data_IF_587675664078
#
_entry.id   IF_587675664078
#
_cell.length_a   1.000
_cell.length_b   1.000
_cell.length_c   1.000
_cell.angle_alpha   90.00
_cell.angle_beta   90.00
_cell.angle_gamma   90.00
#
_symmetry.space_group_name_H-M   'P 1'
#
loop_
_entity.id
_entity.type
_entity.pdbx_description
1 polymer ?
#
# COMPACT_ATOMS: atom_id res chain seq x y z
N UNK A 1 -1.82 18.03 -4.24
CA UNK A 1 -1.10 17.93 -3.19
C UNK A 1 -1.34 17.32 -1.98
N UNK A 2 -1.81 17.30 -1.50
CA UNK A 2 -2.47 16.35 -0.32
C UNK A 2 -2.76 14.50 -0.14
N UNK A 3 -2.91 14.32 -1.41
CA UNK A 3 -2.56 12.56 -1.84
C UNK A 3 -1.22 12.08 -1.59
N UNK A 4 -0.42 13.08 -2.26
CA UNK A 4 1.42 12.76 -2.17
C UNK A 4 1.87 12.97 -0.62
N UNK A 5 1.50 14.09 0.11
CA UNK A 5 1.64 14.39 1.58
C UNK A 5 1.19 12.60 2.71
N UNK A 6 0.34 12.40 2.32
CA UNK A 6 -0.58 11.22 2.56
C UNK A 6 0.41 9.65 2.82
N UNK A 7 0.37 9.54 1.44
CA UNK A 7 1.35 8.47 1.05
C UNK A 7 3.10 8.58 1.63
N UNK A 8 3.26 9.57 1.27
CA UNK A 8 4.93 9.91 1.71
C UNK A 8 4.32 9.57 3.64
N UNK A 9 3.75 9.89 4.30
CA UNK A 9 3.46 9.45 5.46
C UNK A 9 3.44 7.92 5.97
N UNK A 10 2.17 7.24 5.02
CA UNK A 10 2.15 5.96 5.19
C UNK A 10 3.55 5.29 4.52
N UNK A 11 4.37 5.61 3.79
CA UNK A 11 5.36 4.85 3.22
C UNK A 11 6.53 5.04 3.80
N UNK A 12 7.07 5.90 4.73
CA UNK A 12 7.54 6.62 6.20
C UNK A 12 7.54 5.57 7.31
N UNK A 13 6.25 5.25 6.96
CA UNK A 13 5.90 5.03 8.77
C UNK A 13 5.85 3.47 8.33
N UNK A 14 5.99 2.75 7.05
CA UNK A 14 6.01 1.46 6.64
C UNK A 14 7.47 1.06 6.76
N UNK A 15 8.64 2.21 7.34
CA UNK A 15 9.84 1.84 7.23
C UNK A 15 10.44 1.98 5.62
N UNK A 16 10.11 2.89 5.52
CA UNK A 16 10.90 3.29 4.17
C UNK A 16 11.21 4.58 4.21
N UNK A 17 11.62 4.65 5.80
CA UNK A 17 12.42 6.27 5.72
C UNK A 17 12.90 7.47 4.98
N UNK A 18 13.83 6.36 3.57
CA UNK A 18 14.25 7.93 2.70
C UNK A 18 13.51 7.57 1.39
N UNK A 19 12.16 7.27 1.54
CA UNK A 19 11.42 7.03 -0.07
C UNK A 19 10.84 8.74 -0.07
N UNK A 20 10.84 9.43 -0.89
CA UNK A 20 10.87 11.03 -1.12
C UNK A 20 9.73 10.62 -2.02
N UNK A 21 8.42 11.06 -1.53
CA UNK A 21 7.21 10.93 -2.48
C UNK A 21 7.31 12.52 -3.69
N UNK A 22 7.83 12.59 -4.57
CA UNK A 22 7.46 13.53 -5.79
C UNK A 22 5.95 13.81 -6.26
N UNK A 23 5.73 12.89 -6.57
CA UNK A 23 4.22 12.95 -6.94
C UNK A 23 3.29 11.43 -7.08
N UNK A 24 1.99 11.47 -6.99
CA UNK A 24 1.02 9.93 -7.63
C UNK A 24 0.08 10.34 -8.54
N UNK A 25 -0.26 9.09 -8.79
CA UNK A 25 -1.27 9.19 -10.03
C UNK A 25 -2.56 8.25 -8.90
N UNK A 26 -3.45 8.63 -8.47
CA UNK A 26 -4.92 7.51 -8.41
C UNK A 26 -5.52 7.46 -9.28
N UNK A 27 -6.25 5.63 -9.05
CA UNK A 27 -6.75 5.49 -10.49
C UNK A 27 -8.06 4.20 -9.53
N UNK A 28 -9.55 4.88 -9.56
CA UNK A 28 -9.93 4.87 -8.83
C UNK A 28 -10.71 2.97 -9.24
N UNK A 29 -9.85 2.08 -9.17
CA UNK A 29 -10.48 0.89 -9.99
C UNK A 29 -11.66 -0.11 -9.59
N UNK A 30 -12.44 0.02 -8.05
CA UNK A 30 -13.29 -0.39 -8.03
C UNK A 30 -14.34 0.49 -6.75
N UNK A 31 -15.20 0.94 -7.09
CA UNK A 31 -16.43 1.99 -5.92
C UNK A 31 -17.84 1.44 -6.25
N UNK A 32 -17.98 1.18 -5.11
CA UNK A 32 -18.83 0.79 -4.45
C UNK A 32 -20.06 1.68 -2.80
N UNK A 33 -20.63 2.38 -3.57
CA UNK A 33 -21.58 3.18 -2.82
C UNK A 33 -21.35 2.67 -1.58
N UNK A 34 -21.27 3.28 -0.56
CA UNK A 34 -22.01 3.39 0.91
C UNK A 34 -21.18 1.79 1.46
N UNK A 35 -20.21 1.03 0.72
CA UNK A 35 -19.80 -0.06 0.92
C UNK A 35 -17.80 -0.13 1.06
N UNK A 36 -17.50 0.41 -0.36
CA UNK A 36 -15.83 0.28 -0.37
C UNK A 36 -15.65 0.98 -1.87
N UNK A 37 -14.56 1.28 -1.45
CA UNK A 37 -13.46 1.74 -2.41
C UNK A 37 -12.15 1.13 -2.74
N UNK A 38 -11.63 0.89 -3.86
CA UNK A 38 -10.09 0.47 -3.89
C UNK A 38 -9.79 1.31 -4.89
N UNK A 39 -8.68 1.89 -4.72
CA UNK A 39 -7.73 2.75 -5.53
C UNK A 39 -6.43 2.06 -5.41
N UNK A 40 -6.05 2.31 -6.91
CA UNK A 40 -4.62 1.57 -7.04
C UNK A 40 -3.71 2.99 -7.56
N UNK A 41 -2.64 3.17 -6.28
CA UNK A 41 -1.84 4.37 -6.72
C UNK A 41 -0.31 4.20 -7.50
N UNK A 42 -0.16 4.76 -8.67
CA UNK A 42 1.06 4.91 -9.41
C UNK A 42 2.06 5.87 -8.36
N UNK A 43 3.12 5.79 -7.68
CA UNK A 43 3.81 6.71 -6.93
C UNK A 43 5.45 7.20 -7.86
N UNK A 44 5.20 8.11 -7.87
CA UNK A 44 6.44 8.49 -8.38
C UNK A 44 7.75 9.04 -7.01
N UNK A 45 9.05 8.55 -6.86
CA UNK A 45 9.65 8.47 -5.84
C UNK A 45 10.73 9.72 -6.84
N UNK A 46 11.30 10.65 -5.74
CA UNK A 46 11.97 11.58 -5.93
C UNK A 46 13.85 10.57 -5.84
N UNK A 47 14.43 10.67 -7.20
CA UNK A 47 16.02 9.56 -6.68
C UNK A 47 16.89 10.42 -6.97
N UNK A 48 16.77 12.14 -7.22
CA UNK A 48 17.97 13.01 -7.03
C UNK A 48 18.87 12.67 -5.71
N UNK A 49 18.76 12.35 -5.08
CA UNK A 49 19.33 11.75 -4.13
C UNK A 49 19.97 10.62 -3.90
N UNK A 50 19.42 9.83 -5.03
CA UNK A 50 20.09 8.26 -4.71
C UNK A 50 19.06 7.43 -3.88
N UNK A 51 18.20 7.90 -3.26
CA UNK A 51 16.92 7.08 -2.45
C UNK A 51 16.94 6.13 -3.00
N UNK A 52 16.50 4.88 -1.85
CA UNK A 52 15.76 3.03 -2.20
C UNK A 52 14.37 4.04 -2.78
N UNK A 53 13.66 3.63 -3.76
CA UNK A 53 12.36 3.90 -4.29
C UNK A 53 11.55 2.96 -2.96
N UNK A 54 10.64 3.60 -2.76
CA UNK A 54 9.55 2.69 -1.54
C UNK A 54 8.44 1.91 -2.77
N UNK A 55 7.11 1.68 -1.76
CA UNK A 55 6.44 0.52 -2.95
C UNK A 55 5.61 1.15 -3.71
N UNK A 56 5.55 0.76 -5.20
CA UNK A 56 5.10 1.13 -6.23
C UNK A 56 4.41 0.00 -7.14
N UNK A 57 3.15 -0.55 -7.44
CA UNK A 57 1.97 0.49 -6.57
C UNK A 57 1.83 0.57 -5.32
N UNK A 58 1.15 1.83 -5.16
CA UNK A 58 0.33 1.22 -3.76
C UNK A 58 -1.46 0.80 -3.69
N UNK A 59 -1.58 0.15 -3.46
CA UNK A 59 -3.05 -0.47 -3.05
C UNK A 59 -3.94 0.67 -1.94
N UNK A 60 -5.30 1.00 -1.89
CA UNK A 60 -6.16 1.70 -0.96
C UNK A 60 -7.23 1.52 -0.92
N UNK A 61 -7.22 0.50 -0.10
CA UNK A 61 -9.03 0.29 -0.08
C UNK A 61 -9.67 0.94 1.42
N UNK A 62 -10.97 1.63 0.85
CA UNK A 62 -11.76 1.96 2.04
C UNK A 62 -12.91 1.26 2.12
N UNK A 63 -13.09 0.72 3.58
CA UNK A 63 -14.28 -0.11 4.18
C UNK A 63 -15.02 1.36 4.60
N UNK A 64 -16.70 0.65 4.60
CA UNK A 64 -18.37 1.28 5.42
C UNK A 64 -17.62 0.00 6.86
N UNK A 65 -17.46 0.47 8.08
CA UNK A 65 -17.72 -0.47 9.29
C UNK A 65 -16.11 -0.97 9.22
N UNK A 66 -16.46 -1.67 10.69
CA UNK A 66 -15.02 -2.94 11.12
C UNK A 66 -14.07 -3.43 9.91
N UNK A 67 -14.76 -3.49 9.06
CA UNK A 67 -14.12 -4.67 7.61
C UNK A 67 -12.97 -4.26 7.66
N UNK A 68 -11.97 -3.08 7.57
CA UNK A 68 -11.12 -2.35 7.62
C UNK A 68 -10.30 -3.06 8.39
N UNK A 69 -10.47 -3.27 9.64
CA UNK A 69 -9.60 -4.02 10.76
C UNK A 69 -9.51 -5.14 10.49
N UNK A 70 -10.44 -5.57 9.92
CA UNK A 70 -10.25 -7.39 9.85
C UNK A 70 -9.68 -7.55 8.18
N UNK A 71 -9.53 -6.63 7.52
CA UNK A 71 -8.56 -6.99 6.39
C UNK A 71 -7.58 -6.31 6.48
N UNK A 72 -6.68 -5.66 7.75
CA UNK A 72 -5.82 -5.29 8.30
C UNK A 72 -5.16 -6.33 9.20
N UNK A 73 -5.87 -6.80 10.09
CA UNK A 73 -5.16 -8.10 10.90
C UNK A 73 -4.58 -9.14 10.22
N UNK A 74 -5.89 -9.49 9.27
CA UNK A 74 -5.33 -10.60 8.24
C UNK A 74 -4.59 -10.94 7.44
N UNK A 75 -4.14 -9.40 6.58
CA UNK A 75 -3.22 -9.00 5.76
C UNK A 75 -1.90 -8.97 6.25
N UNK A 76 -1.45 -8.86 7.56
CA UNK A 76 -0.76 -8.95 8.40
C UNK A 76 -0.45 -9.93 8.86
N UNK A 77 -1.43 -10.71 9.48
CA UNK A 77 -0.64 -12.19 9.68
C UNK A 77 -0.35 -12.60 8.55
N UNK A 78 -0.99 -12.84 7.84
CA UNK A 78 -0.50 -13.33 6.22
C UNK A 78 0.97 -12.85 6.00
N UNK A 79 1.07 -11.76 6.05
CA UNK A 79 2.74 -11.30 5.41
C UNK A 79 3.91 -11.97 6.54
N UNK A 80 3.30 -12.22 8.43
CA UNK A 80 4.51 -13.00 8.60
C UNK A 80 4.45 -14.28 9.00
N UNK A 81 3.79 -14.83 7.93
CA UNK A 81 3.49 -15.83 8.53
C UNK A 81 4.60 -16.64 7.47
N UNK A 82 5.33 -18.06 7.38
CA UNK A 82 6.12 -18.65 6.74
C UNK A 82 5.62 -18.71 5.44
N UNK A 83 4.24 -18.63 5.10
CA UNK A 83 4.15 -18.53 3.53
C UNK A 83 4.25 -17.29 2.81
N UNK A 84 4.42 -16.19 3.20
CA UNK A 84 4.62 -15.13 2.90
C UNK A 84 6.37 -15.23 2.69
N UNK A 85 7.25 -15.84 3.02
CA UNK A 85 8.73 -16.02 3.11
C UNK A 85 9.40 -17.11 1.60
N UNK A 86 8.11 -18.44 1.64
CA UNK A 86 8.32 -19.18 0.68
C UNK A 86 8.55 -18.87 -0.56
N UNK A 87 8.36 -17.77 -1.16
CA UNK A 87 8.02 -17.14 -2.31
C UNK A 87 7.32 -17.78 -3.01
N UNK A 88 6.28 -18.77 -2.66
CA UNK A 88 5.25 -19.60 -3.42
C UNK A 88 4.17 -18.38 -4.18
N UNK A 89 3.77 -17.44 -3.11
CA UNK A 89 2.75 -16.20 -3.50
C UNK A 89 3.94 -15.25 -3.50
N UNK A 90 3.31 -14.04 -4.97
CA UNK A 90 3.83 -12.93 -3.87
C UNK A 90 2.74 -11.75 -3.27
N UNK A 91 2.76 -11.80 -2.12
CA UNK A 91 1.81 -11.28 -1.25
C UNK A 91 2.03 -9.54 -1.37
N UNK A 92 1.21 -8.50 -0.93
CA UNK A 92 0.84 -7.30 -0.62
C UNK A 92 1.55 -6.85 1.05
N UNK A 93 2.74 -6.33 0.57
CA UNK A 93 2.86 -5.45 1.78
C UNK A 93 1.99 -5.05 2.66
N UNK A 94 1.14 -5.20 3.94
CA UNK A 94 0.62 -4.08 4.68
C UNK A 94 1.54 -2.93 5.28
N UNK A 95 1.19 -1.78 4.74
CA UNK A 95 1.97 -0.69 4.75
C UNK A 95 1.21 0.00 6.22
N UNK A 96 -0.08 0.20 6.00
CA UNK A 96 -1.21 1.13 7.40
C UNK A 96 -2.39 0.58 7.26
N UNK A 97 -3.07 0.95 8.17
CA UNK A 97 -4.24 0.99 8.77
C UNK A 97 -4.60 2.16 9.55
N UNK A 98 -6.22 3.08 9.35
CA UNK A 98 -6.33 4.08 9.83
C UNK A 98 -7.78 3.80 10.46
N UNK A 99 -8.05 4.09 11.40
CA UNK A 99 -9.57 4.00 11.99
C UNK A 99 -11.36 4.93 11.34
N UNK A 100 -10.63 5.40 10.38
CA UNK A 100 -11.30 6.38 9.32
C UNK A 100 -12.01 5.16 8.32
N UNK A 101 -11.41 4.24 8.45
CA UNK A 101 -11.50 2.77 7.38
C UNK A 101 -10.52 2.85 6.14
N UNK A 102 -9.66 3.82 6.03
CA UNK A 102 -8.79 3.36 4.63
C UNK A 102 -7.92 2.52 5.66
N UNK A 103 -7.42 1.06 4.58
CA UNK A 103 -6.26 0.21 4.35
C UNK A 103 -5.43 0.45 3.28
N UNK A 104 -3.75 0.26 3.46
CA UNK A 104 -3.14 0.74 2.40
C UNK A 104 -2.31 -0.36 2.34
N UNK A 105 -1.71 -1.02 1.11
CA UNK A 105 -0.97 -2.08 1.11
C UNK A 105 -0.11 -2.03 -0.51
N UNK A 106 0.72 -2.76 -0.63
CA UNK A 106 2.06 -2.47 -1.56
C UNK A 106 1.45 -3.45 -2.39
N UNK A 107 1.80 -3.39 -4.06
CA UNK A 107 0.91 -3.85 -4.83
C UNK A 107 1.85 -4.89 -4.95
N UNK A 108 1.82 -6.89 -5.25
CA UNK A 108 2.66 -7.59 -5.14
C UNK A 108 2.74 -7.81 -6.83
N UNK A 109 3.95 -7.28 -7.10
CA UNK A 109 4.89 -7.14 -8.53
C UNK A 109 5.26 -8.89 -9.16
N UNK A 110 4.92 -9.14 -10.18
CA UNK A 110 5.98 -10.44 -10.50
C UNK A 110 7.33 -10.14 -10.30
N UNK A 111 8.01 -10.99 -9.49
CA UNK A 111 9.49 -10.81 -10.48
C UNK A 111 9.57 -11.61 -11.46
N UNK A 112 9.62 -11.06 -12.54
CA UNK A 112 10.15 -11.74 -13.70
C UNK A 112 11.20 -12.07 -13.13
N UNK A 113 11.90 -13.73 -13.07
CA UNK A 113 12.82 -14.18 -13.17
C UNK A 113 13.38 -13.99 -14.21
N UNK A 114 14.99 -13.55 -14.11
CA UNK A 114 16.25 -13.53 -14.86
C UNK A 114 16.97 -14.79 -14.72
#
# INVERSE_FOLDING_TARGET
>A
MAAAGLLQKVVVGAGYSDAVVASCRPNVVRYKPGSRCTVVVRVNYDSANGNRPGPDPVVIKTHQGDKGQTAWAAMTALWHSPLAQQGIVTLAEPLSYELSGASCSKVPSRRTAR
#
